data_IF_775456089214
#
_entry.id   IF_775456089214
#
_cell.length_a   1.000
_cell.length_b   1.000
_cell.length_c   1.000
_cell.angle_alpha   90.00
_cell.angle_beta   90.00
_cell.angle_gamma   90.00
#
_symmetry.space_group_name_H-M   'P 1'
#
loop_
_entity.id
_entity.type
_entity.pdbx_description
1 polymer ?
#
# COMPACT_ATOMS: atom_id res chain seq x y z
N UNK A 1 -3.91 4.10 11.40
CA UNK A 1 -3.74 3.83 10.34
C UNK A 1 -2.83 4.53 9.27
N UNK A 2 -2.39 4.34 8.27
CA UNK A 2 -1.21 4.43 7.29
C UNK A 2 -1.62 3.96 6.00
N UNK A 3 -1.93 5.14 4.63
CA UNK A 3 -2.64 4.36 3.30
C UNK A 3 -0.82 4.73 2.93
N UNK A 4 -0.59 4.23 1.85
CA UNK A 4 0.53 4.92 0.84
C UNK A 4 -0.14 4.14 -0.64
N UNK A 5 0.26 4.46 -1.38
CA UNK A 5 -0.34 5.10 -3.18
C UNK A 5 0.73 4.31 -4.37
N UNK A 6 -0.04 3.15 -4.62
CA UNK A 6 1.13 2.76 -5.92
C UNK A 6 0.57 3.01 -6.95
N UNK A 7 1.25 3.28 -8.33
CA UNK A 7 1.30 2.81 -9.27
C UNK A 7 1.27 1.62 -10.22
N UNK A 8 0.65 0.61 -10.60
CA UNK A 8 1.07 -0.81 -11.18
C UNK A 8 0.34 -1.18 -12.72
N UNK A 9 1.06 -1.84 -13.17
CA UNK A 9 0.69 -2.23 -14.56
C UNK A 9 0.19 -3.36 -14.50
N UNK A 10 -1.38 -3.81 -14.76
CA UNK A 10 -1.73 -4.99 -14.83
C UNK A 10 -1.76 -5.67 -16.21
N UNK A 11 -2.04 -7.21 -15.87
CA UNK A 11 -2.10 -7.75 -16.76
C UNK A 11 -2.84 -7.51 -18.30
N UNK A 12 -3.94 -6.46 -17.95
CA UNK A 12 -4.75 -5.98 -18.39
C UNK A 12 -4.47 -5.12 -19.77
N UNK A 13 -3.09 -4.84 -19.49
CA UNK A 13 -2.62 -3.67 -20.32
C UNK A 13 -2.67 -1.98 -19.68
N UNK A 14 -3.28 -2.34 -18.35
CA UNK A 14 -3.65 -0.82 -17.89
C UNK A 14 -3.01 -0.81 -16.76
N UNK A 15 -2.68 0.72 -16.37
CA UNK A 15 -2.41 1.20 -14.87
C UNK A 15 -3.20 1.22 -14.28
N UNK A 16 -3.21 0.48 -13.13
CA UNK A 16 -4.13 0.58 -11.80
C UNK A 16 -3.37 1.15 -10.57
N UNK A 17 -4.18 1.74 -9.94
CA UNK A 17 -3.42 2.71 -8.68
C UNK A 17 -4.06 1.23 -7.81
N UNK A 18 -2.92 0.93 -6.52
CA UNK A 18 -2.59 0.01 -5.40
C UNK A 18 -2.62 0.99 -4.30
N UNK A 19 -3.77 0.83 -3.01
CA UNK A 19 -3.39 1.17 -1.78
C UNK A 19 -3.10 0.10 -0.99
N UNK A 20 -1.93 0.51 0.05
CA UNK A 20 -1.18 -0.04 0.97
C UNK A 20 -1.76 0.00 2.46
N UNK A 21 -2.59 -0.61 3.20
CA UNK A 21 -3.17 0.02 4.33
C UNK A 21 -2.21 -0.58 5.49
N UNK A 22 -1.76 0.48 5.84
CA UNK A 22 -1.15 -0.67 7.52
C UNK A 22 -1.59 -0.24 8.62
N UNK A 23 -2.32 -1.22 9.68
CA UNK A 23 -2.76 -0.53 11.26
C UNK A 23 -1.97 -1.19 12.00
N UNK A 24 -1.90 -0.11 12.84
CA UNK A 24 -1.15 0.38 13.66
C UNK A 24 -1.66 -0.05 14.75
N UNK A 25 -0.91 -0.75 16.50
CA UNK A 25 -1.94 -0.80 17.67
C UNK A 25 -0.80 -0.94 19.02
N UNK A 26 -1.21 -0.51 19.83
CA UNK A 26 -0.45 -0.84 21.00
C UNK A 26 -0.38 -1.36 21.78
N UNK A 27 0.71 -2.20 22.60
CA UNK A 27 0.86 -3.22 23.36
C UNK A 27 1.74 -2.38 24.41
N UNK A 28 0.96 -2.58 25.76
CA UNK A 28 1.51 -2.36 26.90
C UNK A 28 2.76 -2.78 27.56
N UNK A 29 3.83 -2.96 27.87
CA UNK A 29 4.92 -3.62 28.19
C UNK A 29 5.13 -2.79 29.52
N UNK A 30 6.47 -3.57 30.27
CA UNK A 30 7.12 -2.90 31.39
C UNK A 30 7.67 -1.30 31.24
N UNK A 31 7.52 -0.97 30.07
CA UNK A 31 8.73 0.34 29.58
C UNK A 31 7.31 0.59 29.18
N UNK A 32 6.34 1.00 29.22
CA UNK A 32 4.94 2.19 28.61
C UNK A 32 4.66 1.36 27.66
N UNK A 33 3.58 1.74 26.38
CA UNK A 33 3.05 1.53 25.27
C UNK A 33 4.13 1.34 24.43
N UNK A 34 4.27 0.30 23.51
CA UNK A 34 4.58 0.34 22.44
C UNK A 34 4.06 0.14 20.79
N UNK A 35 4.41 1.31 20.07
CA UNK A 35 3.46 0.96 18.87
C UNK A 35 3.87 -0.24 17.89
N UNK A 36 3.25 -0.84 17.29
CA UNK A 36 3.27 -1.85 16.86
C UNK A 36 2.69 -2.02 15.04
N UNK A 37 3.17 -2.49 14.42
CA UNK A 37 2.33 -2.60 13.07
C UNK A 37 1.79 -3.86 12.94
N UNK A 38 0.80 -4.00 12.44
CA UNK A 38 0.02 -5.12 11.77
C UNK A 38 0.89 -5.75 10.19
N UNK A 39 0.50 -6.52 9.64
CA UNK A 39 0.89 -6.73 8.36
C UNK A 39 -0.34 -6.06 7.47
N UNK A 40 0.46 -5.23 6.39
CA UNK A 40 -0.09 -4.46 5.13
C UNK A 40 -0.85 -5.12 4.40
N UNK A 41 -2.62 -4.52 3.99
CA UNK A 41 -3.36 -5.44 3.43
C UNK A 41 -3.43 -4.59 1.66
N UNK A 42 -3.27 -5.03 1.22
CA UNK A 42 -3.48 -4.12 -0.56
C UNK A 42 -4.41 -4.28 -0.86
N UNK A 43 -5.29 -3.54 -1.51
CA UNK A 43 -6.24 -3.00 -2.53
C UNK A 43 -6.17 -1.96 -3.81
N UNK A 44 -6.92 -2.54 -4.57
CA UNK A 44 -6.65 -1.72 -5.87
C UNK A 44 -7.82 -0.31 -5.68
N UNK A 45 -8.03 0.45 -6.57
CA UNK A 45 -8.33 1.79 -6.61
C UNK A 45 -10.07 1.55 -6.70
N UNK A 46 -10.41 0.36 -7.10
CA UNK A 46 -11.78 0.77 -6.48
C UNK A 46 -12.30 -0.65 -5.56
N UNK A 47 -11.57 -0.83 -4.75
CA UNK A 47 -11.66 -1.53 -3.41
C UNK A 47 -11.58 -2.84 -3.12
N UNK A 48 -11.40 -3.51 -4.21
CA UNK A 48 -11.00 -4.83 -4.12
C UNK A 48 -9.80 -5.10 -3.89
N UNK A 49 -9.92 -6.62 -3.03
CA UNK A 49 -8.57 -6.64 -1.95
C UNK A 49 -7.60 -7.35 -3.11
N UNK A 50 -6.39 -7.43 -3.01
CA UNK A 50 -5.31 -7.72 -3.42
C UNK A 50 -5.02 -9.24 -2.36
N UNK A 51 -4.32 -10.02 -3.08
CA UNK A 51 -3.19 -11.24 -2.74
C UNK A 51 -1.72 -10.95 -2.75
N UNK A 52 -0.84 -11.08 -2.09
CA UNK A 52 0.63 -11.30 -2.62
C UNK A 52 0.64 -12.39 -3.61
N UNK A 53 1.63 -12.45 -5.04
CA UNK A 53 1.44 -13.42 -5.83
C UNK A 53 3.04 -13.93 -5.38
N UNK A 54 3.77 -14.48 -6.62
CA UNK A 54 5.37 -15.06 -5.89
C UNK A 54 6.47 -13.85 -5.70
N UNK A 55 6.35 -12.49 -6.30
CA UNK A 55 6.72 -11.71 -6.28
C UNK A 55 6.36 -10.38 -5.14
N UNK A 56 7.12 -9.47 -4.72
CA UNK A 56 6.76 -9.00 -4.02
C UNK A 56 6.77 -7.74 -4.11
N UNK A 57 6.30 -7.78 -5.01
CA UNK A 57 6.00 -6.34 -6.22
C UNK A 57 4.89 -6.62 -7.15
N UNK A 58 4.78 -7.54 -7.34
CA UNK A 58 3.55 -8.30 -7.50
C UNK A 58 2.20 -8.76 -6.88
N UNK A 59 0.72 -8.52 -7.40
CA UNK A 59 -0.57 -8.91 -6.37
C UNK A 59 -1.46 -9.36 -7.80
N UNK A 60 -2.10 -10.01 -7.05
CA UNK A 60 -3.46 -10.36 -7.97
C UNK A 60 -4.86 -10.60 -7.29
N UNK A 61 -5.83 -10.83 -7.73
CA UNK A 61 -7.02 -10.39 -7.28
C UNK A 61 -7.60 -11.89 -7.06
N UNK A 62 -8.27 -11.90 -5.64
CA UNK A 62 -8.47 -13.58 -5.41
C UNK A 62 -8.92 -14.57 -6.98
N UNK A 63 -9.85 -14.04 -7.57
CA UNK A 63 -10.30 -15.34 -8.52
C UNK A 63 -9.11 -14.93 -9.37
N UNK A 64 -8.08 -14.42 -9.33
CA UNK A 64 -6.95 -14.62 -10.38
C UNK A 64 -6.91 -13.84 -12.01
N UNK A 65 -8.20 -13.32 -12.28
CA UNK A 65 -8.37 -12.22 -13.08
C UNK A 65 -7.44 -11.43 -13.75
N UNK A 66 -6.99 -10.94 -12.42
CA UNK A 66 -5.88 -9.78 -12.81
C UNK A 66 -4.82 -10.13 -11.98
N UNK A 67 -3.68 -10.01 -12.37
CA UNK A 67 -2.46 -9.46 -11.72
C UNK A 67 -1.71 -8.20 -12.21
N UNK A 68 -1.25 -7.19 -10.77
CA UNK A 68 -0.97 -6.12 -11.16
C UNK A 68 0.70 -6.57 -10.81
N UNK A 69 1.40 -5.52 -11.05
CA UNK A 69 3.06 -5.40 -10.52
C UNK A 69 3.42 -3.67 -10.03
N UNK A 70 3.66 -3.77 -9.15
CA UNK A 70 4.15 -2.20 -9.03
C UNK A 70 5.02 -1.63 -9.88
N UNK A 71 4.82 -0.34 -9.98
CA UNK A 71 5.47 0.31 -11.10
C UNK A 71 6.79 1.62 -10.30
N UNK A 72 6.03 1.75 -9.18
CA UNK A 72 6.48 3.08 -8.62
C UNK A 72 6.87 3.10 -7.43
N UNK A 73 7.91 3.93 -6.75
CA UNK A 73 7.51 3.92 -5.09
C UNK A 73 6.41 4.61 -4.14
N UNK A 74 6.00 3.99 -3.70
CA UNK A 74 5.03 4.70 -2.90
C UNK A 74 5.00 6.01 -2.30
N UNK A 75 3.43 6.48 -2.61
CA UNK A 75 3.34 8.29 -2.41
C UNK A 75 2.26 8.02 -1.15
N UNK A 76 2.27 9.14 -0.47
CA UNK A 76 1.67 9.07 0.33
C UNK A 76 0.81 9.98 0.11
N UNK A 77 -0.60 9.76 -0.06
CA UNK A 77 -2.15 10.79 -0.49
C UNK A 77 -1.74 12.12 0.23
N UNK A 78 -1.03 12.67 0.38
CA UNK A 78 -1.42 13.94 1.45
C UNK A 78 -1.19 14.96 0.83
N UNK A 79 -1.58 15.61 1.57
CA UNK A 79 -0.66 17.24 1.37
C UNK A 79 0.08 17.91 1.49
N UNK A 80 1.39 18.26 1.10
CA UNK A 80 2.19 18.49 1.54
C UNK A 80 2.93 19.06 2.26
N UNK A 81 3.06 19.32 2.79
CA UNK A 81 3.95 20.07 2.66
C UNK A 81 5.04 19.90 1.63
N UNK A 82 4.29 19.73 2.09
CA UNK A 82 5.18 19.69 1.50
C UNK A 82 6.22 19.69 0.71
N UNK A 83 6.17 20.05 1.20
CA UNK A 83 6.65 20.09 0.89
C UNK A 83 7.21 20.92 0.44
N UNK A 84 7.11 20.65 0.84
CA UNK A 84 7.39 20.91 0.10
C UNK A 84 8.71 21.42 0.51
N UNK A 85 9.04 20.99 0.49
CA UNK A 85 9.46 21.18 0.22
C UNK A 85 10.48 21.65 -0.35
N UNK A 86 9.61 21.47 -0.39
CA UNK A 86 10.28 22.27 -0.65
C UNK A 86 11.23 22.82 -0.76
N UNK A 87 10.94 22.70 -0.89
CA UNK A 87 11.74 23.03 -1.31
C UNK A 87 12.65 22.98 -1.17
N UNK A 88 12.84 23.34 -1.49
CA UNK A 88 13.38 23.97 -1.49
C UNK A 88 14.13 24.36 -2.11
#
# INVERSE_FOLDING_TARGET
>A
MRTDVFRALGTDGRVHIVFRRTQTYFVKTAYGRVEKQREPRFYLGNGDRLECADRYDTFRTPDGDLVVRIMTRPSRPRTGRHASRVAA
#
